data_IF_914227874962
#
_entry.id   IF_914227874962
#
_cell.length_a   1.000
_cell.length_b   1.000
_cell.length_c   1.000
_cell.angle_alpha   90.00
_cell.angle_beta   90.00
_cell.angle_gamma   90.00
#
_symmetry.space_group_name_H-M   'P 1'
#
loop_
_entity.id
_entity.type
_entity.pdbx_description
1 polymer ?
#
# COMPACT_ATOMS: atom_id res chain seq x y z
N UNK A 1 52.79 34.67 -56.37
CA UNK A 1 52.63 34.11 -54.87
C UNK A 1 52.10 34.62 -53.94
N UNK A 2 50.58 33.86 -54.05
CA UNK A 2 49.78 34.07 -52.67
C UNK A 2 49.61 33.13 -51.72
N UNK A 3 49.87 33.69 -50.53
CA UNK A 3 49.54 32.61 -49.53
C UNK A 3 48.18 32.54 -48.96
N UNK A 4 48.01 31.86 -48.43
CA UNK A 4 46.09 31.92 -48.20
C UNK A 4 46.61 32.05 -46.49
N UNK A 5 45.28 33.17 -46.04
CA UNK A 5 44.93 32.94 -45.03
C UNK A 5 44.14 31.79 -44.38
N UNK A 6 44.35 31.19 -43.64
CA UNK A 6 43.83 30.60 -42.44
C UNK A 6 43.17 30.74 -41.33
N UNK A 7 42.05 30.78 -41.70
CA UNK A 7 40.77 31.03 -40.61
C UNK A 7 40.61 29.90 -39.53
N UNK A 8 41.12 29.67 -38.38
CA UNK A 8 41.39 29.05 -37.57
C UNK A 8 39.65 29.07 -36.89
N UNK A 9 38.65 28.19 -37.16
CA UNK A 9 37.21 28.08 -36.95
C UNK A 9 37.24 27.48 -35.56
N UNK A 10 36.67 28.56 -34.41
CA UNK A 10 36.66 27.59 -33.01
C UNK A 10 35.48 26.86 -33.07
N UNK A 11 35.23 25.07 -33.25
CA UNK A 11 34.44 24.25 -32.96
C UNK A 11 33.68 24.62 -31.43
N UNK A 12 32.82 25.27 -31.70
CA UNK A 12 31.72 25.08 -30.46
C UNK A 12 31.08 23.86 -30.25
N UNK A 13 31.73 23.08 -28.91
CA UNK A 13 31.26 21.64 -28.71
C UNK A 13 29.84 21.75 -27.72
N UNK A 14 28.58 21.78 -28.18
CA UNK A 14 27.30 21.43 -27.62
C UNK A 14 27.49 20.61 -26.17
N UNK A 15 27.65 20.82 -25.45
CA UNK A 15 27.25 19.92 -23.83
C UNK A 15 25.91 19.58 -24.51
N UNK A 16 25.65 18.14 -24.46
CA UNK A 16 23.82 17.78 -24.06
C UNK A 16 23.69 17.72 -23.09
N UNK A 17 22.81 18.59 -22.30
CA UNK A 17 22.29 18.26 -21.04
C UNK A 17 21.54 16.89 -21.28
N UNK A 18 21.73 15.82 -20.40
CA UNK A 18 20.95 14.61 -20.42
C UNK A 18 20.14 14.51 -19.18
N UNK A 19 18.68 15.31 -19.86
CA UNK A 19 17.64 15.31 -18.50
C UNK A 19 17.36 14.16 -18.11
N UNK A 20 18.01 13.14 -16.78
CA UNK A 20 17.21 11.67 -16.70
C UNK A 20 16.01 12.05 -16.22
N UNK A 21 14.50 12.21 -17.46
CA UNK A 21 13.62 11.83 -16.65
C UNK A 21 13.07 10.46 -16.23
N UNK A 22 13.42 10.66 -14.95
CA UNK A 22 12.81 9.13 -14.02
C UNK A 22 11.45 9.17 -14.28
N UNK A 23 11.06 8.21 -15.47
CA UNK A 23 9.85 7.95 -15.19
C UNK A 23 9.13 7.26 -13.87
N UNK A 24 8.94 7.43 -13.11
CA UNK A 24 7.76 7.13 -12.14
C UNK A 24 7.21 6.15 -12.98
N UNK A 25 7.13 4.93 -12.24
CA UNK A 25 6.27 3.38 -12.81
C UNK A 25 5.22 3.87 -11.68
N UNK A 26 4.50 3.89 -12.04
CA UNK A 26 3.33 3.99 -11.15
C UNK A 26 2.92 2.41 -10.66
N UNK A 27 3.44 1.69 -9.89
CA UNK A 27 2.38 0.18 -9.78
C UNK A 27 0.98 0.62 -9.24
N UNK A 28 0.24 -0.32 -10.00
CA UNK A 28 -1.31 -0.47 -9.75
C UNK A 28 -1.15 -0.70 -8.00
N UNK A 29 -2.01 -0.04 -7.46
CA UNK A 29 -2.04 -1.22 -5.80
C UNK A 29 -2.79 -2.78 -6.32
N UNK A 30 -2.23 -3.81 -5.93
CA UNK A 30 -2.28 -4.97 -5.91
C UNK A 30 -3.28 -4.82 -4.69
N UNK A 31 -4.47 -5.49 -4.61
CA UNK A 31 -4.52 -6.29 -3.16
C UNK A 31 -3.68 -7.91 -2.84
N UNK A 32 -3.47 -7.51 -1.42
CA UNK A 32 -2.52 -8.48 -1.27
C UNK A 32 -3.42 -9.63 -0.49
N UNK A 33 -3.81 -10.84 -1.23
CA UNK A 33 -4.26 -12.20 -0.73
C UNK A 33 -3.51 -12.82 0.04
N UNK A 34 -4.01 -13.05 1.26
CA UNK A 34 -3.56 -14.09 2.38
C UNK A 34 -4.05 -15.23 2.76
N UNK A 35 -3.92 -16.51 2.04
CA UNK A 35 -4.86 -18.30 2.52
C UNK A 35 -4.28 -18.64 3.24
N UNK A 36 -4.75 -19.01 4.51
CA UNK A 36 -4.02 -20.12 5.35
C UNK A 36 -5.35 -20.59 6.23
N UNK A 37 -4.00 -22.03 6.97
CA UNK A 37 -5.01 -22.63 7.65
C UNK A 37 -4.73 -21.87 9.28
N UNK A 38 -5.22 -21.63 10.39
CA UNK A 38 -5.05 -20.99 11.35
C UNK A 38 -4.46 -22.27 12.23
N UNK A 39 -2.97 -22.38 13.09
CA UNK A 39 -2.75 -23.19 13.60
C UNK A 39 -2.73 -22.42 14.97
N UNK A 40 -2.11 -23.03 16.16
CA UNK A 40 -1.55 -23.17 17.47
C UNK A 40 0.01 -22.39 17.87
N UNK A 41 0.68 -22.61 16.45
CA UNK A 41 2.46 -21.59 16.55
C UNK A 41 2.14 -20.86 17.36
N UNK A 42 1.34 -19.46 17.57
CA UNK A 42 1.53 -18.12 18.53
C UNK A 42 0.14 -18.42 18.63
N UNK A 43 -0.25 -17.79 20.35
CA UNK A 43 -1.22 -17.83 20.61
C UNK A 43 -1.60 -15.93 21.27
N UNK A 44 -2.56 -15.60 21.96
CA UNK A 44 -3.16 -14.38 22.04
C UNK A 44 -3.35 -14.37 23.76
N UNK A 45 -3.62 -13.55 24.45
CA UNK A 45 -4.37 -13.76 25.49
C UNK A 45 -5.79 -13.06 25.42
N UNK A 46 -7.11 -13.97 25.46
CA UNK A 46 -7.89 -13.29 25.93
C UNK A 46 -8.51 -12.82 24.50
N UNK A 47 -9.35 -11.75 24.48
CA UNK A 47 -9.80 -11.24 22.94
C UNK A 47 -11.06 -9.75 23.42
N UNK A 48 -11.00 -9.04 22.40
CA UNK A 48 -11.91 -7.43 22.27
C UNK A 48 -12.73 -7.65 22.68
N UNK A 49 -14.17 -7.11 22.81
CA UNK A 49 -15.08 -7.10 22.69
C UNK A 49 -15.38 -6.33 21.22
N UNK A 50 -16.59 -6.89 20.64
CA UNK A 50 -17.08 -6.66 19.21
C UNK A 50 -18.33 -5.95 18.67
N UNK A 51 -18.18 -4.61 18.49
CA UNK A 51 -19.11 -3.61 18.78
C UNK A 51 -19.67 -2.92 17.56
N UNK A 52 -20.76 -2.87 16.68
CA UNK A 52 -21.40 -2.29 15.49
C UNK A 52 -21.35 -0.90 15.81
N UNK A 53 -21.41 -0.41 14.87
CA UNK A 53 -20.55 -0.32 13.46
C UNK A 53 -19.03 -0.67 13.75
N UNK A 54 -18.89 -1.47 12.69
CA UNK A 54 -16.93 -1.99 12.63
C UNK A 54 -16.62 -0.60 11.74
N UNK A 55 -15.14 -0.11 12.25
CA UNK A 55 -14.90 0.70 11.77
C UNK A 55 -14.92 1.05 9.88
N UNK A 56 -14.35 2.24 10.34
CA UNK A 56 -14.29 3.00 8.44
C UNK A 56 -13.31 3.68 8.56
N UNK A 57 -12.48 4.26 7.71
CA UNK A 57 -11.61 5.08 7.58
C UNK A 57 -12.00 6.41 7.57
N UNK A 58 -13.64 6.97 7.36
CA UNK A 58 -14.58 8.29 7.44
C UNK A 58 -15.20 8.10 9.21
N UNK A 59 -15.13 6.88 9.34
CA UNK A 59 -15.80 6.97 10.85
C UNK A 59 -14.78 5.73 11.78
N UNK A 60 -13.53 6.53 12.35
CA UNK A 60 -12.97 5.03 12.55
C UNK A 60 -13.21 5.02 13.96
N UNK A 61 -13.24 3.81 14.45
CA UNK A 61 -13.69 2.97 15.51
C UNK A 61 -12.81 3.00 16.69
N UNK A 62 -13.21 3.38 18.09
CA UNK A 62 -12.41 3.57 18.99
C UNK A 62 -12.52 2.15 19.48
N UNK A 63 -11.55 1.71 20.42
CA UNK A 63 -11.07 0.35 20.94
C UNK A 63 -12.34 0.12 21.95
N UNK A 64 -12.98 -0.86 21.67
CA UNK A 64 -14.47 -1.59 22.04
C UNK A 64 -13.81 -2.07 23.88
N UNK A 65 -12.06 -2.43 24.01
CA UNK A 65 -12.28 -2.72 25.21
C UNK A 65 -12.34 -4.54 25.16
N UNK A 66 -11.73 -4.78 26.51
CA UNK A 66 -11.48 -6.29 26.31
C UNK A 66 -12.47 -6.88 26.90
N UNK A 67 -13.08 -8.26 26.39
CA UNK A 67 -14.22 -8.80 26.64
C UNK A 67 -13.65 -9.66 27.31
N UNK A 68 -12.74 -10.63 27.72
CA UNK A 68 -11.89 -11.71 28.12
C UNK A 68 -10.55 -11.48 28.38
N UNK A 69 -9.83 -11.48 29.39
CA UNK A 69 -8.25 -11.46 29.50
C UNK A 69 -7.75 -12.65 29.31
N UNK A 70 -8.55 -13.92 29.55
CA UNK A 70 -8.05 -15.03 29.52
C UNK A 70 -8.70 -16.01 28.13
N UNK A 71 -7.87 -16.94 28.41
CA UNK A 71 -7.90 -18.48 27.45
C UNK A 71 -6.80 -18.14 26.26
N UNK A 72 -6.15 -18.79 25.90
CA UNK A 72 -5.03 -18.47 25.08
C UNK A 72 -5.96 -19.04 23.34
N UNK A 73 -5.71 -17.82 22.63
CA UNK A 73 -6.48 -18.33 21.40
C UNK A 73 -5.27 -18.10 20.51
N UNK A 74 -5.06 -19.30 19.48
CA UNK A 74 -4.39 -19.07 18.14
C UNK A 74 -4.46 -17.80 17.53
N UNK A 75 -3.32 -17.23 16.60
CA UNK A 75 -3.33 -16.44 15.96
C UNK A 75 -2.66 -16.14 15.06
N UNK A 76 -3.01 -15.72 13.75
CA UNK A 76 -1.82 -15.46 12.38
C UNK A 76 -1.85 -13.95 12.59
N UNK A 77 -0.59 -12.98 12.15
CA UNK A 77 -0.47 -11.43 11.78
C UNK A 77 0.59 -11.29 10.67
N UNK A 78 -0.19 -10.65 10.04
CA UNK A 78 0.21 -9.97 8.97
C UNK A 78 0.62 -8.68 8.73
N UNK A 79 1.56 -8.13 8.25
CA UNK A 79 2.24 -6.77 8.16
C UNK A 79 2.48 -5.87 6.76
N UNK A 80 2.35 -4.99 7.08
CA UNK A 80 2.06 -4.36 5.39
C UNK A 80 2.27 -2.70 5.92
N UNK A 81 3.20 -2.05 5.23
CA UNK A 81 3.88 -1.07 5.08
C UNK A 81 2.88 -0.30 4.16
N UNK A 82 2.53 1.30 4.72
CA UNK A 82 1.98 2.36 4.01
C UNK A 82 3.31 2.85 3.33
N UNK A 83 3.84 2.82 2.26
CA UNK A 83 5.22 3.27 1.47
C UNK A 83 4.78 3.91 0.38
N UNK A 84 3.40 4.70 0.11
CA UNK A 84 3.00 5.98 -0.48
C UNK A 84 2.85 7.60 0.04
N UNK A 85 3.53 7.56 0.81
CA UNK A 85 4.15 8.91 0.98
C UNK A 85 2.96 9.94 1.60
N UNK A 86 1.60 9.29 1.98
CA UNK A 86 0.49 9.82 2.37
C UNK A 86 -0.20 8.76 3.15
N UNK A 87 -1.14 9.28 3.78
CA UNK A 87 -2.05 8.41 4.52
C UNK A 87 -3.41 8.16 3.90
N UNK A 88 -2.99 6.57 3.58
CA UNK A 88 -4.16 5.72 2.81
C UNK A 88 -5.17 4.56 3.52
N UNK A 89 -6.23 4.69 3.08
CA UNK A 89 -7.06 3.69 3.74
C UNK A 89 -7.51 2.51 3.24
N UNK A 90 -7.10 1.51 4.00
CA UNK A 90 -6.50 0.40 3.85
C UNK A 90 -8.09 -0.50 3.82
N UNK A 91 -8.59 -1.23 2.73
CA UNK A 91 -9.67 -2.07 3.13
C UNK A 91 -9.19 -3.38 3.82
N UNK A 92 -9.96 -4.35 4.57
CA UNK A 92 -9.33 -5.74 5.46
C UNK A 92 -10.86 -6.46 5.25
N UNK A 93 -10.65 -7.52 4.51
CA UNK A 93 -11.65 -8.48 4.42
C UNK A 93 -11.45 -9.87 4.89
N UNK A 94 -11.73 -10.19 5.67
CA UNK A 94 -11.40 -11.62 6.10
C UNK A 94 -13.10 -12.78 5.75
N UNK A 95 -12.78 -13.44 4.96
CA UNK A 95 -13.58 -14.54 4.67
C UNK A 95 -12.98 -16.48 5.23
N UNK A 96 -13.87 -16.79 5.54
CA UNK A 96 -14.05 -17.99 6.49
C UNK A 96 -15.47 -18.84 6.21
N UNK A 97 -15.04 -20.23 6.30
CA UNK A 97 -16.54 -21.09 6.18
C UNK A 97 -17.47 -20.87 7.20
N UNK A 98 -16.97 -20.80 8.64
CA UNK A 98 -17.40 -20.81 9.69
C UNK A 98 -17.71 -19.98 11.05
N UNK A 99 -17.41 -18.72 10.57
CA UNK A 99 -17.58 -17.86 11.53
C UNK A 99 -16.65 -17.61 12.60
N UNK A 100 -15.34 -18.78 13.06
CA UNK A 100 -14.88 -19.14 14.10
C UNK A 100 -13.76 -18.03 14.50
N UNK A 101 -13.26 -17.60 13.22
CA UNK A 101 -12.00 -16.43 13.22
C UNK A 101 -12.57 -14.93 13.34
N UNK A 102 -11.61 -14.17 13.95
CA UNK A 102 -11.78 -12.46 14.01
C UNK A 102 -10.77 -12.02 13.95
N UNK A 103 -11.01 -10.91 12.79
CA UNK A 103 -9.98 -9.93 12.19
C UNK A 103 -9.94 -8.60 12.99
N UNK A 104 -8.77 -8.62 13.56
CA UNK A 104 -8.38 -6.93 14.14
C UNK A 104 -7.34 -6.02 13.43
N UNK A 105 -7.61 -4.80 13.00
CA UNK A 105 -5.90 -4.10 12.78
C UNK A 105 -5.44 -3.46 13.89
N UNK A 106 -4.04 -3.22 13.70
CA UNK A 106 -3.06 -2.57 15.09
C UNK A 106 -1.83 -1.74 13.64
N UNK A 107 -2.09 -0.33 14.84
CA UNK A 107 -0.92 -0.03 14.02
C UNK A 107 0.52 0.33 14.25
N UNK A 108 1.29 0.02 13.32
CA UNK A 108 3.10 -0.18 14.05
C UNK A 108 3.72 -1.69 14.48
N UNK A 109 2.70 -1.91 16.05
CA UNK A 109 2.80 -3.30 16.04
C UNK A 109 1.51 -4.01 16.91
N UNK A 110 1.50 -5.64 17.41
CA UNK A 110 0.99 -6.06 17.90
C UNK A 110 1.09 -6.84 18.78
N UNK A 111 0.77 -6.54 20.06
CA UNK A 111 1.60 -6.90 21.27
C UNK A 111 -0.12 -8.54 21.98
N UNK A 112 0.37 -9.09 21.75
CA UNK A 112 -0.36 -10.68 22.54
C UNK A 112 -0.75 -10.94 23.58
N UNK A 113 -0.05 -9.78 24.51
CA UNK A 113 -0.28 -9.74 26.04
C UNK A 113 -1.27 -8.92 26.61
N UNK A 114 -1.25 -7.64 25.29
CA UNK A 114 -1.38 -5.86 25.59
C UNK A 114 -2.88 -5.89 24.30
N UNK A 115 -3.76 -6.99 23.76
CA UNK A 115 -4.38 -6.73 22.46
C UNK A 115 -5.15 -5.40 22.67
N UNK A 116 -5.11 -4.43 22.99
CA UNK A 116 -6.10 -3.05 23.37
C UNK A 116 -4.86 -2.28 22.57
N UNK A 117 -3.48 -2.46 22.95
CA UNK A 117 -2.44 -1.28 22.41
C UNK A 117 -2.32 -1.16 20.88
N UNK A 118 -2.27 -0.28 20.38
CA UNK A 118 -2.26 0.05 18.71
C UNK A 118 -3.37 -0.06 18.67
N UNK A 119 -4.83 -0.69 18.81
CA UNK A 119 -5.86 -1.11 18.09
C UNK A 119 -6.22 -0.26 16.85
N UNK A 120 -6.64 0.02 16.14
CA UNK A 120 -6.96 0.64 15.21
C UNK A 120 -8.16 0.42 14.44
N UNK A 121 -8.93 -1.04 14.09
CA UNK A 121 -9.83 -0.94 14.35
C UNK A 121 -10.13 -2.55 13.74
N UNK A 122 -11.97 -2.80 13.79
CA UNK A 122 -12.02 -4.34 13.37
C UNK A 122 -13.76 -4.08 12.98
N UNK A 123 -14.04 -5.63 12.25
CA UNK A 123 -15.47 -5.45 11.50
C UNK A 123 -16.51 -5.56 12.60
N UNK A 124 -16.61 -5.35 14.30
CA UNK A 124 -17.76 -5.44 14.93
C UNK A 124 -18.85 -6.70 15.09
N UNK A 125 -18.25 -7.25 14.35
CA UNK A 125 -18.71 -8.84 14.44
C UNK A 125 -17.96 -9.63 13.64
N UNK A 126 -19.11 -10.99 14.56
CA UNK A 126 -17.74 -12.39 13.42
C UNK A 126 -18.87 -13.10 12.66
N UNK A 127 -18.45 -12.75 10.93
CA UNK A 127 -19.54 -13.90 10.07
C UNK A 127 -18.48 -13.80 8.94
N UNK A 128 -19.14 -15.32 8.38
CA UNK A 128 -18.33 -16.33 7.19
C UNK A 128 -17.62 -14.94 6.77
N UNK A 129 -18.30 -13.49 5.66
CA UNK A 129 -17.63 -12.85 5.67
C UNK A 129 -17.50 -11.49 6.09
N UNK A 130 -16.76 -10.92 6.66
CA UNK A 130 -16.55 -9.19 6.86
C UNK A 130 -15.72 -8.73 6.15
N UNK A 131 -15.63 -7.26 6.39
CA UNK A 131 -14.96 -6.04 5.82
C UNK A 131 -15.23 -5.22 6.31
N UNK A 132 -13.90 -4.11 6.93
CA UNK A 132 -13.54 -3.20 7.31
C UNK A 132 -12.50 -2.20 7.11
N UNK A 133 -12.41 -1.06 7.46
CA UNK A 133 -11.34 0.11 6.87
C UNK A 133 -10.83 0.86 7.48
N UNK A 134 -9.21 0.87 7.57
CA UNK A 134 -8.45 2.03 8.74
C UNK A 134 -7.51 2.74 7.82
N UNK A 135 -7.34 4.05 8.45
CA UNK A 135 -6.71 5.02 7.94
C UNK A 135 -5.49 4.41 8.34
N UNK A 136 -4.05 4.63 7.64
CA UNK A 136 -2.75 3.80 8.12
C UNK A 136 -1.96 5.15 7.49
N UNK A 137 -1.09 5.89 8.30
CA UNK A 137 -0.05 7.24 8.26
C UNK A 137 0.86 6.73 7.12
N UNK A 138 1.70 7.91 6.43
CA UNK A 138 2.36 7.79 5.73
C UNK A 138 3.55 6.47 6.31
N UNK A 139 4.85 5.79 5.43
CA UNK A 139 5.66 5.23 6.68
C UNK A 139 5.57 4.73 7.62
N UNK A 140 3.74 4.45 7.99
CA UNK A 140 3.42 3.42 9.48
C UNK A 140 3.26 2.31 8.59
N UNK A 141 3.03 1.01 9.58
CA UNK A 141 3.26 -0.51 9.31
C UNK A 141 1.67 -0.89 9.77
N UNK A 142 0.44 -1.37 8.76
CA UNK A 142 -0.46 -1.96 9.39
C UNK A 142 -0.56 -3.35 10.00
N UNK A 143 -0.49 -3.86 11.43
CA UNK A 143 -0.48 -5.30 11.66
C UNK A 143 -2.11 -5.66 11.75
N UNK A 144 -2.43 -6.60 11.12
CA UNK A 144 -3.55 -7.68 10.78
C UNK A 144 -3.37 -8.54 11.30
N UNK A 145 -4.31 -8.76 12.70
CA UNK A 145 -4.19 -9.88 13.38
C UNK A 145 -6.15 -10.83 13.12
N UNK A 146 -5.57 -11.99 12.84
CA UNK A 146 -6.68 -12.78 12.95
C UNK A 146 -6.54 -14.06 13.26
N UNK A 147 -7.63 -13.97 14.59
CA UNK A 147 -7.66 -14.99 16.10
C UNK A 147 -8.63 -15.87 15.86
N UNK A 148 -8.80 -16.52 16.91
CA UNK A 148 -10.07 -17.74 17.16
C UNK A 148 -10.55 -16.53 18.33
N UNK A 149 -12.32 -16.97 17.77
CA UNK A 149 -13.22 -16.16 18.73
C UNK A 149 -13.18 -17.04 19.89
N UNK A 150 -13.52 -18.01 20.31
CA UNK A 150 -13.52 -19.14 21.12
C UNK A 150 -12.49 -19.96 21.12
N UNK A 151 -11.46 -19.70 21.91
CA UNK A 151 -10.07 -20.71 22.45
C UNK A 151 -10.21 -21.81 22.00
N UNK A 152 -8.88 -22.40 21.07
CA UNK A 152 -9.45 -23.85 20.69
C UNK A 152 -10.21 -24.48 19.82
N UNK A 153 -11.17 -23.53 19.00
CA UNK A 153 -12.31 -23.81 18.52
C UNK A 153 -12.17 -23.41 16.93
N UNK A 154 -10.63 -22.50 17.12
CA UNK A 154 -10.48 -22.03 15.36
C UNK A 154 -9.43 -22.62 14.54
N UNK A 155 -8.35 -23.68 15.51
CA UNK A 155 -7.46 -24.41 15.01
C UNK A 155 -8.15 -24.92 13.69
N UNK A 156 -7.35 -25.39 13.03
CA UNK A 156 -7.87 -25.79 11.63
C UNK A 156 -8.43 -25.43 10.46
N UNK A 157 -9.11 -24.00 10.65
CA UNK A 157 -9.87 -23.58 10.06
C UNK A 157 -9.13 -22.57 8.48
N UNK A 158 -9.71 -22.83 7.71
CA UNK A 158 -8.75 -22.21 6.47
C UNK A 158 -10.16 -20.69 6.44
N UNK A 159 -8.99 -19.69 5.90
CA UNK A 159 -9.37 -18.55 5.61
C UNK A 159 -8.68 -17.77 4.88
N UNK A 160 -9.63 -16.54 4.08
CA UNK A 160 -8.93 -15.66 3.44
C UNK A 160 -9.00 -14.69 3.93
N UNK A 161 -7.71 -14.04 3.98
CA UNK A 161 -7.62 -12.91 4.82
C UNK A 161 -6.62 -11.42 3.11
N UNK A 162 -7.74 -10.31 2.64
CA UNK A 162 -7.88 -9.67 1.99
C UNK A 162 -7.11 -8.33 2.08
N UNK A 163 -6.20 -7.70 2.00
CA UNK A 163 -5.88 -6.35 2.21
C UNK A 163 -5.59 -5.33 0.95
N UNK A 164 -6.64 -4.56 0.72
CA UNK A 164 -6.20 -4.08 -0.03
C UNK A 164 -5.86 -2.45 0.02
N UNK A 165 -4.85 -1.50 -0.27
CA UNK A 165 -4.81 -0.33 -0.55
C UNK A 165 -5.61 0.69 -1.06
N UNK A 166 -5.91 1.77 -1.20
CA UNK A 166 -6.56 2.87 -2.32
C UNK A 166 -5.64 2.38 -3.87
N UNK A 167 -5.99 2.47 -5.06
CA UNK A 167 -5.47 2.94 -6.15
C UNK A 167 -4.97 3.92 -6.05
N UNK A 168 -3.56 3.79 -6.24
CA UNK A 168 -2.20 5.26 -6.19
C UNK A 168 -2.90 5.67 -6.42
N UNK A 169 -2.77 7.16 -6.84
CA UNK A 169 -3.19 8.02 -6.95
C UNK A 169 -2.29 8.75 -8.37
N UNK A 170 -2.36 8.26 -9.29
CA UNK A 170 -1.34 7.98 -10.55
C UNK A 170 -1.12 9.70 -10.71
N UNK A 171 0.40 9.76 -10.52
CA UNK A 171 0.25 11.22 -10.57
C UNK A 171 0.53 11.71 -11.58
N UNK A 172 -0.62 13.13 -11.81
CA UNK A 172 -1.28 13.36 -13.59
C UNK A 172 0.54 14.32 -13.27
N UNK A 173 1.06 14.35 -14.68
CA UNK A 173 1.93 15.34 -14.78
C UNK A 173 1.41 16.47 -14.43
N UNK A 174 2.14 17.83 -13.43
CA UNK A 174 2.11 18.93 -13.81
C UNK A 174 1.55 19.98 -14.90
N UNK A 175 0.70 20.36 -15.08
CA UNK A 175 0.47 21.26 -16.24
C UNK A 175 1.79 21.92 -17.18
N UNK A 176 2.72 22.15 -15.65
CA UNK A 176 3.98 22.10 -16.73
C UNK A 176 4.65 21.24 -17.42
N UNK A 177 5.02 20.08 -16.73
CA UNK A 177 5.33 18.59 -17.10
C UNK A 177 4.57 17.77 -18.42
N UNK A 178 3.29 18.76 -18.49
CA UNK A 178 2.28 18.29 -19.88
C UNK A 178 3.46 18.92 -21.18
N UNK A 179 3.38 20.36 -20.72
CA UNK A 179 3.84 21.57 -21.44
C UNK A 179 5.40 21.01 -21.89
N UNK A 180 5.87 20.43 -21.09
CA UNK A 180 7.71 20.13 -21.15
C UNK A 180 7.80 19.08 -22.15
N UNK A 181 6.74 18.17 -21.79
CA UNK A 181 6.82 16.77 -22.55
C UNK A 181 6.53 16.56 -23.71
N UNK A 182 5.45 17.99 -24.33
CA UNK A 182 4.75 17.81 -25.69
C UNK A 182 5.73 19.12 -25.93
N UNK A 183 6.85 19.90 -25.76
CA UNK A 183 7.50 20.75 -26.71
C UNK A 183 9.05 20.04 -26.57
N UNK A 184 9.50 18.73 -25.96
CA UNK A 184 10.25 17.75 -26.23
C UNK A 184 10.19 16.93 -27.26
N UNK A 185 8.94 16.92 -27.12
CA UNK A 185 8.13 15.71 -28.59
C UNK A 185 8.59 16.42 -30.17
N UNK A 186 7.90 17.50 -30.07
CA UNK A 186 7.67 18.28 -30.84
C UNK A 186 8.84 18.63 -31.49
N UNK A 187 9.73 19.45 -30.56
CA UNK A 187 11.14 19.41 -30.89
C UNK A 187 11.71 18.60 -31.38
N UNK A 188 11.93 17.79 -30.91
CA UNK A 188 12.69 16.00 -31.04
C UNK A 188 12.30 16.01 -32.58
N UNK A 189 10.85 15.82 -33.62
CA UNK A 189 10.47 15.42 -34.20
C UNK A 189 10.77 16.89 -35.07
N UNK A 190 11.02 18.24 -35.41
CA UNK A 190 11.06 18.73 -35.76
C UNK A 190 12.85 18.64 -36.29
N UNK A 191 13.87 18.39 -35.21
CA UNK A 191 15.22 17.76 -35.64
C UNK A 191 15.23 17.07 -36.60
N UNK A 192 14.34 15.69 -36.37
CA UNK A 192 14.55 14.60 -37.15
C UNK A 192 14.25 14.99 -38.56
N UNK A 193 13.09 15.77 -38.80
CA UNK A 193 12.54 16.20 -40.37
C UNK A 193 13.90 17.10 -40.67
N UNK A 194 14.48 18.20 -39.98
CA UNK A 194 15.70 19.21 -40.19
C UNK A 194 16.98 17.88 -41.12
N UNK A 195 17.03 17.57 -39.64
CA UNK A 195 18.30 16.31 -40.21
C UNK A 195 18.19 15.55 -41.79
N UNK A 196 16.89 15.00 -41.93
CA UNK A 196 16.55 14.35 -43.12
C UNK A 196 16.65 15.12 -44.67
N UNK A 197 16.27 16.58 -44.58
CA UNK A 197 16.38 17.03 -46.03
C UNK A 197 17.56 17.98 -45.83
N UNK A 198 18.77 17.42 -44.86
CA UNK A 198 20.03 17.67 -44.76
C UNK A 198 20.74 16.52 -45.53
N UNK A 199 20.29 15.71 -45.41
CA UNK A 199 20.95 14.21 -45.79
C UNK A 199 20.75 14.22 -47.10
N UNK A 200 19.70 14.42 -48.04
CA UNK A 200 19.08 14.36 -49.29
C UNK A 200 19.91 15.88 -50.03
#
# INVERSE_FOLDING_TARGET
MLRKFQSRGRAYRVAGFAALLAAGLSSAALAQVNTATLDNATTQSGRLNRLLPGGTCAAPEANPGTFTNSGARAYDSYSFVNSTGSTQCYTIRLDQTAALLFVVAYLGSFDPSNIQANYLGDPGQSTPSETFSVNVPAGQTLVVVVHEVNSGNGVGQSYTLTVAAPPASVPTLSEWAMILMGLTLAGGAALYIQRRHMAA
#
